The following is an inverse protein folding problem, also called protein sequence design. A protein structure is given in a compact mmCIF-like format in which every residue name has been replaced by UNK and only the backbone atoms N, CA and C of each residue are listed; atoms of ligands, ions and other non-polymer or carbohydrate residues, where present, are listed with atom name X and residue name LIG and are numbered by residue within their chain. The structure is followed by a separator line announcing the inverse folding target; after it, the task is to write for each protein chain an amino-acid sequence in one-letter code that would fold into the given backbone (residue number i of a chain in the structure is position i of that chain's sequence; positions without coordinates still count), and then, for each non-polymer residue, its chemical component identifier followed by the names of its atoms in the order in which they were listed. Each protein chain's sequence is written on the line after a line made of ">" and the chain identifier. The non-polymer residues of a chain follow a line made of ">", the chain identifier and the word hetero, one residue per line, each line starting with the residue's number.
data_IF_362997035296
#
_entry.id   IF_362997035296
#
_cell.length_a   1.000
_cell.length_b   1.000
_cell.length_c   1.000
_cell.angle_alpha   90.00
_cell.angle_beta   90.00
_cell.angle_gamma   90.00
#
_symmetry.space_group_name_H-M   'P 1'
#
loop_
_entity.id
_entity.type
_entity.pdbx_description
1 polymer ?
#
# COMPACT_ATOMS: atom_id res chain seq x y z
N UNK A 1 -34.40 -53.35 60.55
CA UNK A 1 -34.98 -51.54 60.38
C UNK A 1 -33.73 -51.09 60.05
N UNK A 2 -33.21 -50.74 58.55
CA UNK A 2 -33.46 -50.39 57.68
C UNK A 2 -32.67 -49.11 57.42
N UNK A 3 -31.15 -49.24 56.79
CA UNK A 3 -30.12 -48.24 56.54
C UNK A 3 -30.73 -48.13 55.17
N UNK A 4 -31.16 -46.79 54.88
CA UNK A 4 -31.04 -46.15 53.63
C UNK A 4 -29.98 -45.26 53.05
N UNK A 5 -29.96 -45.84 52.02
CA UNK A 5 -28.30 -44.72 50.73
C UNK A 5 -28.58 -43.61 50.79
N UNK A 6 -28.19 -42.60 51.19
CA UNK A 6 -28.27 -41.51 49.97
C UNK A 6 -26.58 -40.90 49.43
N UNK A 7 -26.38 -41.75 47.89
CA UNK A 7 -25.41 -41.25 47.29
C UNK A 7 -25.53 -39.40 47.06
N UNK A 8 -24.69 -38.78 47.47
CA UNK A 8 -24.61 -38.41 46.67
C UNK A 8 -23.35 -37.49 45.41
N UNK A 9 -24.16 -37.65 44.93
CA UNK A 9 -22.98 -37.75 43.53
C UNK A 9 -23.06 -36.84 43.42
N UNK A 10 -21.51 -36.08 43.44
CA UNK A 10 -20.93 -34.90 43.03
C UNK A 10 -20.47 -34.37 41.48
N UNK A 11 -21.71 -33.97 41.05
CA UNK A 11 -21.47 -33.50 39.64
C UNK A 11 -20.49 -32.15 39.79
N UNK A 12 -19.25 -32.20 39.14
CA UNK A 12 -18.30 -30.78 39.32
C UNK A 12 -18.76 -30.21 38.35
N UNK A 13 -19.70 -29.41 38.01
CA UNK A 13 -19.92 -28.46 36.73
C UNK A 13 -18.48 -28.56 35.84
N UNK A 14 -18.38 -29.12 34.72
CA UNK A 14 -17.48 -28.81 34.24
C UNK A 14 -16.78 -27.22 33.20
N UNK A 15 -16.17 -26.52 33.38
CA UNK A 15 -16.42 -25.59 33.33
C UNK A 15 -16.63 -24.85 31.87
N UNK A 16 -17.33 -23.86 31.64
CA UNK A 16 -18.17 -23.85 30.25
C UNK A 16 -17.34 -23.84 29.07
N UNK A 17 -16.38 -23.46 29.34
CA UNK A 17 -14.84 -23.47 28.40
C UNK A 17 -14.51 -25.07 27.78
N UNK A 18 -14.56 -25.76 29.05
CA UNK A 18 -14.56 -27.16 28.55
C UNK A 18 -15.72 -28.25 27.19
N UNK A 19 -16.52 -27.05 27.73
CA UNK A 19 -18.03 -27.81 27.15
C UNK A 19 -17.64 -27.52 25.48
N UNK A 20 -17.67 -26.16 24.95
CA UNK A 20 -17.04 -25.85 23.88
C UNK A 20 -16.31 -26.92 22.76
N UNK A 21 -16.86 -27.02 21.62
CA UNK A 21 -16.35 -27.61 20.12
C UNK A 21 -15.04 -27.77 19.85
N UNK A 22 -14.13 -28.61 19.71
CA UNK A 22 -12.54 -28.00 19.18
C UNK A 22 -12.82 -26.56 18.04
N UNK A 23 -13.63 -27.37 17.39
CA UNK A 23 -13.75 -26.50 15.93
C UNK A 23 -13.83 -25.16 15.87
N UNK A 24 -14.97 -24.49 17.30
CA UNK A 24 -14.92 -23.58 17.70
C UNK A 24 -14.19 -22.94 18.45
N UNK A 25 -12.93 -23.67 19.38
CA UNK A 25 -11.88 -23.32 20.29
C UNK A 25 -11.05 -23.00 18.66
N UNK A 26 -10.42 -23.41 18.14
CA UNK A 26 -9.69 -23.38 16.88
C UNK A 26 -10.15 -21.36 16.30
N UNK A 27 -11.37 -21.87 15.89
CA UNK A 27 -11.52 -20.38 15.31
C UNK A 27 -11.41 -19.21 16.34
N UNK A 28 -11.51 -19.28 17.47
CA UNK A 28 -11.38 -18.49 18.16
C UNK A 28 -10.06 -17.83 18.38
N UNK A 29 -9.41 -19.38 18.61
CA UNK A 29 -7.89 -18.90 18.32
C UNK A 29 -7.34 -18.23 16.95
N UNK A 30 -7.70 -18.92 15.89
CA UNK A 30 -7.50 -18.39 14.59
C UNK A 30 -7.74 -16.85 14.55
N UNK A 31 -8.58 -16.19 15.51
CA UNK A 31 -8.90 -14.09 15.62
C UNK A 31 -7.36 -14.26 16.75
N UNK A 32 -6.76 -14.65 17.33
CA UNK A 32 -6.04 -14.40 18.17
C UNK A 32 -4.47 -14.15 17.79
N UNK A 33 -3.61 -13.19 17.85
CA UNK A 33 -1.99 -12.91 17.62
C UNK A 33 -1.46 -14.33 17.68
N UNK A 34 -0.33 -15.48 17.38
CA UNK A 34 0.27 -16.47 17.55
C UNK A 34 0.50 -16.61 18.56
N UNK A 35 0.94 -15.57 19.53
CA UNK A 35 2.13 -15.82 20.10
C UNK A 35 0.66 -15.71 22.11
N UNK A 36 -0.44 -15.26 21.84
CA UNK A 36 -1.47 -15.16 22.13
C UNK A 36 -2.16 -16.69 22.37
N UNK A 37 -2.60 -17.36 21.15
CA UNK A 37 -2.56 -18.67 20.59
C UNK A 37 -2.03 -19.15 21.10
N UNK A 38 -0.90 -19.03 21.20
CA UNK A 38 0.24 -20.23 22.10
C UNK A 38 0.00 -19.67 23.34
N UNK A 39 0.08 -19.14 24.17
CA UNK A 39 -0.16 -18.53 25.38
C UNK A 39 -1.11 -19.33 26.25
N UNK A 40 -2.70 -19.88 25.03
CA UNK A 40 -3.93 -20.77 25.86
C UNK A 40 -3.56 -22.19 25.72
N UNK A 41 -2.20 -22.42 25.58
CA UNK A 41 -1.83 -23.65 25.55
C UNK A 41 -1.31 -24.17 27.46
N UNK A 42 -1.22 -23.08 28.11
CA UNK A 42 -1.57 -23.47 30.00
C UNK A 42 -2.58 -23.39 30.60
N UNK A 43 -3.73 -23.27 29.65
CA UNK A 43 -5.16 -23.47 30.11
C UNK A 43 -5.92 -24.62 30.51
N UNK A 44 -5.27 -25.65 29.22
CA UNK A 44 -5.03 -27.05 29.78
C UNK A 44 -4.59 -28.10 28.56
N UNK A 45 -4.61 -29.39 28.91
CA UNK A 45 -3.40 -29.87 27.65
C UNK A 45 -4.10 -30.09 26.07
N UNK A 46 -5.54 -29.92 26.19
CA UNK A 46 -6.42 -30.07 25.13
C UNK A 46 -5.66 -28.80 24.22
N UNK A 47 -5.68 -27.70 24.77
CA UNK A 47 -5.62 -26.13 24.19
C UNK A 47 -4.06 -26.09 23.72
N UNK A 48 -3.15 -27.17 23.73
CA UNK A 48 -1.87 -27.52 23.41
C UNK A 48 -2.48 -28.17 22.16
N UNK A 49 -2.79 -28.80 21.68
CA UNK A 49 -3.39 -29.21 20.25
C UNK A 49 -4.31 -28.65 19.59
N UNK A 50 -5.30 -27.78 19.62
CA UNK A 50 -5.98 -26.71 19.36
C UNK A 50 -5.03 -25.63 18.68
N UNK A 51 -4.09 -24.87 19.41
CA UNK A 51 -3.55 -23.57 18.87
C UNK A 51 -3.02 -24.71 17.46
N UNK A 52 -2.10 -25.37 17.48
CA UNK A 52 -1.37 -26.11 16.58
C UNK A 52 -2.43 -26.43 15.49
N UNK A 53 -3.39 -26.78 15.32
CA UNK A 53 -4.32 -26.66 14.51
C UNK A 53 -5.34 -25.47 13.73
N UNK A 54 -4.67 -24.41 14.02
CA UNK A 54 -4.80 -23.09 13.45
C UNK A 54 -4.03 -22.73 12.26
N UNK A 55 -4.60 -22.20 10.89
CA UNK A 55 -4.10 -22.29 9.61
C UNK A 55 -3.12 -21.32 9.52
N UNK A 56 -3.04 -19.81 10.83
CA UNK A 56 -2.51 -18.51 10.62
C UNK A 56 -1.36 -17.94 11.46
N UNK A 57 -0.12 -18.71 11.06
CA UNK A 57 1.24 -17.91 12.28
C UNK A 57 1.41 -16.77 11.68
N UNK A 58 1.97 -15.86 12.69
CA UNK A 58 2.37 -14.65 12.83
C UNK A 58 3.62 -14.76 13.40
N UNK A 59 5.11 -14.57 13.55
CA UNK A 59 5.82 -14.52 13.94
C UNK A 59 6.31 -13.65 13.99
N UNK A 60 6.47 -12.30 15.42
CA UNK A 60 7.37 -11.39 15.82
C UNK A 60 8.02 -11.25 16.38
N UNK A 61 9.40 -10.72 16.12
CA UNK A 61 10.41 -10.76 16.96
C UNK A 61 10.62 -9.79 18.26
N UNK A 62 10.11 -8.51 17.55
CA UNK A 62 9.81 -7.49 18.63
C UNK A 62 9.09 -7.44 19.70
N UNK A 63 8.27 -8.65 20.11
CA UNK A 63 7.90 -8.81 21.27
C UNK A 63 8.83 -9.57 22.52
N UNK A 64 10.02 -9.79 21.36
CA UNK A 64 10.95 -10.52 22.46
C UNK A 64 12.18 -9.58 22.20
N UNK A 65 12.01 -7.98 21.91
CA UNK A 65 12.37 -6.95 22.46
C UNK A 65 11.83 -6.24 23.85
N UNK A 66 13.07 -5.94 24.59
CA UNK A 66 12.69 -5.53 25.95
C UNK A 66 12.35 -4.40 25.88
N UNK A 67 11.40 -3.15 25.91
CA UNK A 67 10.96 -1.64 26.05
C UNK A 67 12.52 -1.28 26.37
N UNK A 68 13.04 0.12 25.51
CA UNK A 68 13.69 0.87 25.76
C UNK A 68 14.15 2.02 27.22
N UNK A 69 13.03 1.56 28.17
CA UNK A 69 13.48 2.32 29.36
C UNK A 69 13.59 1.29 30.33
N UNK A 70 14.06 -0.12 30.69
CA UNK A 70 14.31 -1.13 31.38
C UNK A 70 15.63 -1.07 31.96
N UNK A 71 16.35 -0.23 32.41
CA UNK A 71 18.02 0.15 33.15
C UNK A 71 18.60 -1.52 33.31
N UNK A 72 17.33 -2.46 34.02
CA UNK A 72 18.01 -3.58 34.54
C UNK A 72 18.76 -4.68 33.20
N UNK A 73 17.87 -4.26 32.27
CA UNK A 73 18.14 -5.06 30.91
C UNK A 73 19.50 -4.90 29.83
N UNK A 74 20.03 -3.72 30.36
CA UNK A 74 21.30 -3.22 29.55
C UNK A 74 21.63 -4.04 28.84
N UNK A 75 21.64 -5.38 29.23
CA UNK A 75 22.74 -6.72 28.90
C UNK A 75 22.40 -8.00 28.47
N UNK A 76 20.99 -7.68 27.94
CA UNK A 76 20.69 -9.28 27.25
C UNK A 76 21.22 -9.14 25.86
N UNK A 77 21.96 -9.79 25.45
CA UNK A 77 22.42 -9.41 24.48
C UNK A 77 21.59 -9.78 23.18
N UNK A 78 21.99 -9.29 21.85
CA UNK A 78 21.13 -9.59 20.50
C UNK A 78 20.70 -10.86 20.45
N UNK A 79 21.90 -12.04 20.84
CA UNK A 79 21.79 -13.54 20.97
C UNK A 79 20.87 -14.15 21.86
N UNK A 80 20.37 -13.64 22.82
CA UNK A 80 19.22 -14.37 24.12
C UNK A 80 17.88 -14.45 23.70
N UNK A 81 18.00 -12.72 23.61
CA UNK A 81 16.79 -12.23 22.42
C UNK A 81 16.14 -13.39 21.49
N UNK A 82 17.43 -13.71 19.89
CA UNK A 82 17.20 -14.54 18.76
C UNK A 82 16.98 -16.14 19.12
N UNK A 83 17.58 -16.56 20.77
CA UNK A 83 17.80 -17.57 20.84
C UNK A 83 16.23 -18.04 21.57
N UNK A 84 15.65 -17.17 22.11
CA UNK A 84 14.00 -17.25 22.57
C UNK A 84 12.65 -16.76 21.66
N UNK A 85 13.33 -16.34 20.84
CA UNK A 85 12.39 -16.24 19.33
C UNK A 85 12.69 -17.45 18.33
N UNK A 86 13.78 -18.08 18.83
CA UNK A 86 13.89 -18.86 17.40
C UNK A 86 13.38 -20.32 18.12
N UNK A 87 13.82 -20.75 19.34
CA UNK A 87 13.36 -21.01 20.46
C UNK A 87 11.39 -21.42 19.86
N UNK A 88 10.55 -20.40 20.11
CA UNK A 88 9.52 -20.41 20.12
C UNK A 88 9.19 -20.54 18.82
N UNK A 89 9.48 -19.81 17.55
CA UNK A 89 9.03 -20.87 16.41
C UNK A 89 8.99 -22.04 16.06
N UNK A 90 10.34 -22.65 16.36
CA UNK A 90 10.51 -23.99 16.26
C UNK A 90 9.24 -24.57 17.37
N UNK A 91 9.49 -24.29 18.63
CA UNK A 91 8.54 -25.07 19.03
C UNK A 91 6.96 -24.68 18.15
N UNK A 92 6.56 -23.88 18.25
CA UNK A 92 5.24 -23.75 17.56
C UNK A 92 5.16 -25.00 16.51
N UNK A 93 5.72 -24.72 15.04
CA UNK A 93 5.89 -25.37 13.94
C UNK A 93 6.42 -26.59 14.51
N UNK A 94 6.85 -27.20 15.40
CA UNK A 94 6.99 -28.69 15.61
C UNK A 94 5.17 -29.36 16.45
N UNK A 95 4.63 -27.97 16.82
CA UNK A 95 3.65 -28.53 17.40
C UNK A 95 2.44 -28.62 16.15
N UNK A 96 2.62 -28.20 15.16
CA UNK A 96 1.68 -28.07 13.92
C UNK A 96 2.21 -29.49 13.54
N UNK A 97 3.16 -29.85 13.06
CA UNK A 97 3.12 -31.48 12.54
C UNK A 97 2.75 -32.44 13.13
N UNK A 98 2.44 -32.08 14.63
CA UNK A 98 1.04 -33.08 15.33
C UNK A 98 -0.42 -33.02 15.25
N UNK A 99 -0.70 -31.79 14.26
CA UNK A 99 -1.94 -31.07 13.87
C UNK A 99 -2.73 -31.58 13.10
N UNK A 100 -1.46 -31.63 11.99
CA UNK A 100 -2.11 -31.59 10.42
C UNK A 100 -2.69 -30.38 9.79
N UNK A 101 -2.77 -30.82 8.15
CA UNK A 101 -3.23 -30.00 7.47
C UNK A 101 -2.64 -28.67 7.24
N UNK A 102 -2.92 -27.83 5.97
CA UNK A 102 -2.11 -26.96 5.45
C UNK A 102 -2.07 -25.89 5.95
N UNK A 103 -0.75 -24.84 5.71
CA UNK A 103 -0.74 -23.57 6.47
C UNK A 103 -1.52 -22.54 5.55
N UNK A 104 -2.47 -21.63 5.67
CA UNK A 104 -2.87 -20.80 5.11
C UNK A 104 -2.05 -19.33 4.69
N UNK A 105 -1.49 -19.14 6.08
CA UNK A 105 -0.58 -17.63 6.10
C UNK A 105 0.62 -17.65 7.36
N UNK A 106 1.22 -17.94 6.72
CA UNK A 106 2.71 -17.80 7.26
C UNK A 106 3.32 -15.83 7.10
N UNK A 107 3.37 -15.33 8.40
CA UNK A 107 4.25 -14.42 8.75
C UNK A 107 5.08 -14.00 9.51
N UNK A 108 6.01 -13.69 8.87
CA UNK A 108 7.76 -13.48 9.71
C UNK A 108 8.43 -12.10 9.70
N UNK A 109 7.56 -11.42 10.95
CA UNK A 109 8.63 -10.26 11.63
C UNK A 109 9.91 -10.11 11.80
N UNK A 110 10.60 -9.65 11.64
CA UNK A 110 12.25 -9.57 12.45
C UNK A 110 12.38 -8.35 12.49
N UNK A 111 12.37 -7.64 13.82
CA UNK A 111 13.04 -6.32 13.80
C UNK A 111 14.10 -5.92 13.61
N UNK A 112 15.15 -4.90 13.42
CA UNK A 112 16.71 -4.26 13.01
C UNK A 112 17.15 -4.83 14.10
N UNK A 113 17.15 -5.01 15.23
CA UNK A 113 18.03 -5.48 16.24
C UNK A 113 18.12 -6.80 16.24
N UNK A 114 17.55 -8.12 15.47
CA UNK A 114 16.99 -9.62 15.15
C UNK A 114 18.48 -9.31 14.73
N UNK A 115 19.62 -10.55 15.04
CA UNK A 115 20.62 -11.06 14.76
C UNK A 115 20.33 -12.62 13.53
N UNK A 116 20.77 -12.17 12.40
CA UNK A 116 20.38 -13.12 11.63
C UNK A 116 21.06 -14.15 11.49
N UNK A 117 20.81 -15.45 11.29
CA UNK A 117 20.91 -16.79 11.06
C UNK A 117 20.18 -17.24 9.94
N UNK A 118 20.74 -17.26 8.82
CA UNK A 118 19.77 -17.20 7.53
C UNK A 118 19.41 -18.90 7.60
N UNK A 119 19.78 -19.88 8.13
CA UNK A 119 19.98 -21.36 8.09
C UNK A 119 18.14 -21.79 9.20
N UNK A 120 18.12 -20.82 9.83
CA UNK A 120 16.79 -20.69 10.61
C UNK A 120 15.33 -20.27 10.06
N UNK A 121 15.99 -18.77 9.25
CA UNK A 121 15.02 -18.20 8.24
C UNK A 121 14.68 -18.88 6.86
N UNK A 122 15.23 -19.57 6.64
CA UNK A 122 15.41 -20.64 5.48
C UNK A 122 14.35 -21.72 5.30
N UNK A 123 15.34 -22.23 6.83
CA UNK A 123 13.97 -23.63 7.37
C UNK A 123 12.47 -23.15 7.94
N UNK A 124 12.38 -21.92 8.33
CA UNK A 124 10.72 -21.86 8.53
C UNK A 124 10.18 -21.42 7.38
N UNK A 125 10.83 -20.66 6.38
CA UNK A 125 9.93 -20.54 5.07
C UNK A 125 9.66 -21.58 4.32
N UNK A 126 10.84 -22.80 4.23
CA UNK A 126 10.53 -24.11 3.68
C UNK A 126 9.85 -24.82 3.77
N UNK A 127 9.36 -24.94 5.51
CA UNK A 127 8.71 -25.48 6.19
C UNK A 127 7.34 -25.07 6.18
N UNK A 128 6.88 -23.54 5.85
CA UNK A 128 5.45 -23.05 5.12
C UNK A 128 5.06 -23.58 3.75
N UNK A 129 6.31 -23.53 2.80
CA UNK A 129 6.05 -23.71 1.66
C UNK A 129 5.38 -25.46 1.66
N UNK A 130 6.46 -26.68 1.86
CA UNK A 130 6.43 -27.57 2.31
C UNK A 130 4.64 -28.03 2.64
N UNK A 131 3.80 -27.34 3.75
CA UNK A 131 3.24 -26.96 4.49
C UNK A 131 1.77 -26.57 3.03
N UNK A 132 2.11 -25.84 1.76
CA UNK A 132 1.16 -25.93 1.22
C UNK A 132 0.77 -24.09 1.92
N UNK A 133 1.65 -23.46 2.27
CA UNK A 133 1.34 -22.03 2.10
C UNK A 133 0.59 -21.08 0.76
N UNK A 134 -0.68 -20.80 1.36
CA UNK A 134 -1.14 -19.73 0.22
C UNK A 134 -1.03 -18.05 0.14
N UNK A 135 -0.44 -17.35 1.54
CA UNK A 135 -0.01 -16.31 2.15
C UNK A 135 1.08 -16.66 2.58
N UNK A 136 2.26 -15.68 2.11
CA UNK A 136 4.28 -15.52 2.65
C UNK A 136 3.62 -13.98 2.61
N UNK A 137 4.03 -13.75 4.06
CA UNK A 137 4.69 -12.48 4.44
C UNK A 137 5.66 -12.32 5.73
N UNK A 138 6.91 -11.58 4.71
CA UNK A 138 8.19 -11.26 4.70
C UNK A 138 8.87 -9.82 5.50
N UNK A 139 8.99 -9.48 6.32
CA UNK A 139 9.13 -7.84 6.78
C UNK A 139 10.83 -8.04 7.84
N UNK A 140 11.62 -7.68 7.39
CA UNK A 140 12.92 -8.44 8.41
C UNK A 140 13.60 -6.92 8.39
N UNK A 141 13.51 -5.29 7.31
CA UNK A 141 14.43 -4.44 8.18
C UNK A 141 16.25 -5.14 8.19
N UNK A 142 16.20 -5.98 7.10
CA UNK A 142 18.06 -6.81 7.11
C UNK A 142 18.19 -6.81 6.13
N UNK A 143 18.32 -5.55 5.12
CA UNK A 143 18.73 -5.23 3.74
C UNK A 143 20.49 -6.24 3.73
N UNK A 144 20.69 -6.74 2.85
CA UNK A 144 21.76 -7.64 2.20
C UNK A 144 22.13 -8.76 4.04
N UNK A 145 21.12 -8.99 4.36
CA UNK A 145 21.46 -10.49 5.55
C UNK A 145 20.62 -11.66 5.49
N UNK A 146 19.92 -11.50 4.10
CA UNK A 146 18.71 -12.41 4.21
C UNK A 146 18.47 -12.78 2.95
N UNK A 147 18.66 -14.30 2.11
CA UNK A 147 18.74 -14.32 1.17
C UNK A 147 17.15 -15.25 1.18
N UNK A 148 15.85 -14.91 0.19
CA UNK A 148 14.74 -15.97 -0.29
C UNK A 148 15.16 -17.18 -0.49
N UNK A 149 14.29 -18.18 -0.10
CA UNK A 149 14.56 -19.81 -0.53
C UNK A 149 14.14 -20.03 -1.91
N UNK A 150 14.92 -20.38 -2.86
CA UNK A 150 14.41 -20.56 -4.15
C UNK A 150 13.32 -21.66 -4.20
N UNK A 151 12.84 -22.27 -3.19
CA UNK A 151 11.77 -23.17 -3.06
C UNK A 151 10.46 -22.06 -3.17
N UNK A 152 10.64 -21.05 -2.54
CA UNK A 152 9.48 -20.07 -2.75
C UNK A 152 9.14 -19.39 -4.19
N UNK A 153 10.04 -19.97 -4.82
CA UNK A 153 9.66 -19.15 -6.60
C UNK A 153 9.52 -20.16 -7.40
N UNK A 154 9.52 -21.37 -6.79
CA UNK A 154 9.03 -22.73 -7.82
C UNK A 154 7.09 -22.89 -7.12
N UNK A 155 6.89 -22.26 -6.01
CA UNK A 155 5.62 -22.20 -5.14
C UNK A 155 4.21 -22.41 -6.32
N UNK A 156 3.59 -23.85 -6.35
CA UNK A 156 2.26 -23.83 -6.84
C UNK A 156 0.94 -23.54 -5.95
N UNK A 157 1.00 -23.60 -5.02
CA UNK A 157 -0.07 -23.12 -3.57
C UNK A 157 0.22 -21.37 -3.09
N UNK A 158 1.20 -20.66 -3.72
CA UNK A 158 1.59 -18.98 -3.25
C UNK A 158 0.31 -18.46 -3.96
N UNK A 159 -0.60 -17.65 -3.55
CA UNK A 159 -1.69 -16.99 -4.02
C UNK A 159 -1.26 -15.32 -3.62
N UNK A 160 -0.90 -15.47 -2.48
CA UNK A 160 -0.15 -13.69 -2.10
C UNK A 160 0.88 -14.06 -1.62
N UNK A 161 1.94 -13.00 -1.65
CA UNK A 161 3.28 -13.01 -1.67
C UNK A 161 3.72 -11.30 -1.08
N UNK A 162 3.72 -11.24 0.40
CA UNK A 162 4.34 -9.79 0.32
C UNK A 162 5.28 -9.83 1.16
N UNK A 163 6.72 -9.10 0.53
CA UNK A 163 8.25 -8.78 0.64
C UNK A 163 8.24 -7.28 1.03
N UNK A 164 9.11 -6.68 2.69
CA UNK A 164 9.22 -5.74 3.10
C UNK A 164 10.67 -5.68 3.28
N UNK A 165 11.12 -4.67 3.20
CA UNK A 165 12.93 -4.78 3.95
C UNK A 165 13.58 -5.50 3.51
N UNK A 166 13.73 -5.94 1.83
CA UNK A 166 14.42 -7.42 1.71
C UNK A 166 15.08 -6.82 0.24
N UNK A 167 16.24 -6.84 0.03
CA UNK A 167 16.61 -7.66 -1.00
C UNK A 167 15.70 -8.31 -2.21
N UNK A 168 15.42 -7.94 -3.46
CA UNK A 168 15.15 -8.44 -4.47
C UNK A 168 16.00 -9.80 -4.87
N UNK A 169 16.14 -10.96 -4.66
CA UNK A 169 16.74 -11.76 -5.08
C UNK A 169 16.61 -12.05 -6.68
N UNK A 170 17.95 -13.17 -6.40
CA UNK A 170 18.07 -13.31 -7.93
C UNK A 170 17.07 -14.60 -8.06
N UNK A 171 16.60 -14.37 -9.33
CA UNK A 171 15.43 -14.94 -9.31
C UNK A 171 15.63 -16.43 -10.57
N UNK A 172 15.47 -17.51 -9.83
CA UNK A 172 16.11 -19.08 -10.43
C UNK A 172 15.36 -19.25 -11.58
N UNK A 173 16.43 -19.66 -12.31
CA UNK A 173 15.42 -20.16 -13.92
C UNK A 173 14.39 -20.87 -14.14
N UNK A 174 14.00 -21.77 -12.93
CA UNK A 174 12.73 -22.56 -12.95
C UNK A 174 11.59 -22.05 -12.53
N UNK A 175 11.95 -20.27 -12.01
CA UNK A 175 10.58 -19.76 -11.43
C UNK A 175 9.49 -20.02 -12.39
N UNK A 176 8.25 -20.33 -11.22
CA UNK A 176 6.71 -20.52 -12.28
C UNK A 176 5.74 -20.22 -10.79
N UNK A 177 5.07 -19.43 -10.80
CA UNK A 177 4.47 -19.16 -9.67
C UNK A 177 2.91 -19.00 -10.22
N UNK A 178 2.45 -20.24 -10.52
CA UNK A 178 0.94 -20.27 -11.23
C UNK A 178 -0.48 -20.15 -10.40
N UNK A 179 -0.41 -19.82 -9.33
CA UNK A 179 -0.99 -19.37 -8.28
C UNK A 179 -1.20 -18.19 -7.74
N UNK A 180 0.05 -17.30 -8.08
CA UNK A 180 -0.26 -16.04 -7.58
C UNK A 180 -1.07 -15.19 -8.02
N UNK A 181 -1.60 -14.18 -6.98
CA UNK A 181 -2.42 -13.30 -7.30
C UNK A 181 -2.07 -12.07 -7.02
N UNK A 182 -1.65 -11.85 -5.63
CA UNK A 182 -1.46 -10.99 -4.94
C UNK A 182 0.40 -10.70 -5.50
N UNK A 183 0.77 -9.41 -5.52
CA UNK A 183 2.03 -9.37 -5.02
C UNK A 183 2.34 -8.02 -4.26
N UNK A 184 2.72 -7.79 -3.12
CA UNK A 184 3.05 -6.84 -2.26
C UNK A 184 4.54 -6.62 -2.19
N UNK A 185 5.37 -5.39 -2.88
CA UNK A 185 6.43 -5.00 -2.19
C UNK A 185 6.75 -3.56 -1.48
N UNK A 186 6.90 -3.77 -0.27
CA UNK A 186 7.58 -2.14 0.18
C UNK A 186 9.00 -2.23 0.42
N UNK A 187 9.31 -1.42 -0.11
CA UNK A 187 10.84 -0.56 0.18
C UNK A 187 11.80 -1.64 0.44
N UNK A 188 11.63 -2.45 -1.48
CA UNK A 188 12.43 -3.69 -1.31
C UNK A 188 13.60 -3.00 -2.50
N UNK A 189 14.94 -3.62 -2.15
CA UNK A 189 15.85 -3.03 -3.15
C UNK A 189 16.42 -4.07 -4.48
N UNK A 190 16.23 -3.47 -5.62
CA UNK A 190 16.33 -4.13 -6.81
C UNK A 190 17.90 -3.81 -7.59
N UNK A 191 18.57 -4.83 -8.13
CA UNK A 191 19.41 -4.72 -8.55
C UNK A 191 20.04 -4.68 -9.92
N UNK A 192 18.87 -5.55 -10.33
CA UNK A 192 18.94 -5.65 -11.94
C UNK A 192 17.27 -5.37 -12.64
N UNK A 193 17.04 -6.35 -13.86
CA UNK A 193 15.87 -6.52 -14.46
C UNK A 193 15.35 -7.87 -14.66
N UNK A 194 15.81 -8.40 -13.66
CA UNK A 194 15.04 -9.84 -13.40
C UNK A 194 14.07 -9.48 -12.80
N UNK A 195 13.41 -8.60 -12.38
CA UNK A 195 12.17 -8.84 -12.20
C UNK A 195 11.07 -8.44 -12.84
N UNK A 196 11.37 -7.58 -14.02
CA UNK A 196 10.68 -7.25 -15.10
C UNK A 196 10.48 -8.23 -15.81
N UNK A 197 11.81 -8.85 -16.61
CA UNK A 197 11.88 -9.64 -17.46
C UNK A 197 11.67 -11.22 -17.40
N UNK A 198 12.42 -11.53 -16.14
CA UNK A 198 12.13 -13.26 -15.80
C UNK A 198 10.90 -12.81 -14.82
N UNK A 199 11.02 -12.35 -13.25
CA UNK A 199 9.72 -13.07 -12.97
C UNK A 199 8.50 -12.32 -12.93
N UNK A 200 8.41 -10.78 -13.23
CA UNK A 200 6.80 -10.98 -13.58
C UNK A 200 6.21 -11.98 -14.71
N UNK A 201 6.76 -12.11 -15.86
CA UNK A 201 6.32 -13.00 -16.67
C UNK A 201 6.17 -14.56 -16.28
N UNK A 202 6.86 -14.98 -15.20
CA UNK A 202 6.96 -16.05 -14.38
C UNK A 202 5.94 -16.52 -13.49
N UNK A 203 4.73 -15.27 -13.58
CA UNK A 203 3.51 -14.84 -12.55
C UNK A 203 2.62 -15.00 -13.53
N UNK A 204 1.70 -15.98 -14.04
CA UNK A 204 0.60 -15.95 -15.41
C UNK A 204 -0.49 -15.78 -14.55
N UNK A 205 -0.84 -15.77 -12.85
CA UNK A 205 -1.97 -15.49 -12.47
C UNK A 205 -2.23 -14.34 -11.80
N UNK A 206 -0.92 -13.67 -12.00
CA UNK A 206 -0.87 -12.27 -11.05
C UNK A 206 -2.27 -10.96 -11.31
N UNK A 207 -2.88 -10.68 -10.76
CA UNK A 207 -4.04 -9.46 -10.35
C UNK A 207 -3.81 -8.14 -9.56
N UNK A 208 -3.22 -8.04 -8.86
CA UNK A 208 -2.65 -7.23 -7.92
C UNK A 208 -1.50 -7.20 -7.41
N UNK A 209 -0.85 -6.06 -8.48
CA UNK A 209 0.70 -5.31 -7.85
C UNK A 209 1.05 -4.58 -7.37
N UNK A 210 1.34 -4.22 -6.23
CA UNK A 210 1.79 -3.17 -5.07
C UNK A 210 3.13 -2.95 -5.15
N UNK A 211 4.02 -1.95 -5.56
CA UNK A 211 4.88 -2.07 -5.42
C UNK A 211 5.04 -0.10 -4.60
N UNK A 212 5.64 -0.17 -3.22
CA UNK A 212 5.75 0.87 -2.21
C UNK A 212 6.96 0.99 -1.80
N UNK A 213 7.36 2.05 -1.27
CA UNK A 213 8.60 2.22 -0.12
C UNK A 213 9.83 3.26 -0.94
N UNK A 214 10.73 3.64 0.10
CA UNK A 214 11.96 3.68 0.43
C UNK A 214 12.91 2.79 -0.62
N UNK A 215 13.58 4.02 -1.93
CA UNK A 215 14.51 2.81 -2.96
C UNK A 215 15.73 3.80 -2.84
N UNK A 216 16.50 3.28 -2.08
CA UNK A 216 18.04 4.15 -2.35
C UNK A 216 18.95 3.71 -3.42
N UNK A 217 18.69 2.85 -4.06
CA UNK A 217 19.05 2.61 -5.31
C UNK A 217 18.68 2.82 -6.92
N UNK A 218 19.06 4.06 -7.43
CA UNK A 218 18.74 4.35 -8.97
C UNK A 218 18.41 3.02 -9.92
N UNK A 219 18.16 1.99 -9.65
CA UNK A 219 18.60 0.78 -10.46
C UNK A 219 17.01 -0.15 -9.93
N UNK A 220 15.79 0.80 -10.94
CA UNK A 220 14.72 -0.02 -10.71
C UNK A 220 14.03 -1.00 -11.73
N UNK A 221 13.10 -1.42 -11.45
CA UNK A 221 12.34 -1.95 -12.81
C UNK A 221 11.47 -0.49 -13.91
N UNK A 222 12.26 -0.43 -15.01
CA UNK A 222 12.11 0.42 -15.53
C UNK A 222 11.02 -0.14 -16.69
N UNK A 223 10.68 -1.17 -16.62
CA UNK A 223 9.67 -1.57 -17.28
C UNK A 223 8.48 -2.73 -16.30
N UNK A 224 7.44 -2.09 -16.04
CA UNK A 224 6.21 -3.02 -15.89
C UNK A 224 4.98 -3.68 -16.90
N UNK A 225 5.34 -5.25 -17.18
CA UNK A 225 5.24 -5.67 -18.39
C UNK A 225 4.49 -6.84 -17.77
N UNK A 226 3.01 -6.66 -17.87
CA UNK A 226 2.04 -7.94 -17.53
C UNK A 226 0.79 -7.66 -18.09
N UNK A 227 0.08 -8.69 -18.69
CA UNK A 227 -1.15 -8.62 -19.21
C UNK A 227 -2.01 -8.96 -18.13
N UNK A 228 -2.22 -9.59 -17.16
CA UNK A 228 -2.71 -10.50 -15.94
C UNK A 228 -3.31 -9.63 -15.01
N UNK A 229 -2.44 -8.03 -14.58
CA UNK A 229 -2.50 -7.26 -14.13
C UNK A 229 -3.63 -6.39 -14.07
N UNK A 230 -4.62 -6.74 -13.15
CA UNK A 230 -5.95 -5.54 -12.89
C UNK A 230 -5.80 -4.35 -11.99
N UNK A 231 -5.19 -4.91 -11.18
CA UNK A 231 -4.74 -3.53 -10.31
C UNK A 231 -3.02 -2.89 -10.01
N UNK A 232 -2.90 -1.97 -10.62
CA UNK A 232 -1.26 -1.25 -10.37
C UNK A 232 -1.14 -0.30 -9.22
N UNK A 233 -0.68 -0.62 -8.09
CA UNK A 233 -0.15 0.58 -7.21
C UNK A 233 1.40 0.76 -7.30
N UNK A 234 1.80 2.34 -7.42
CA UNK A 234 3.17 1.94 -7.47
C UNK A 234 3.48 3.36 -6.73
N UNK A 235 4.74 3.58 -5.84
CA UNK A 235 4.95 4.53 -4.84
C UNK A 235 6.37 4.27 -5.06
N UNK A 236 7.24 5.53 -5.17
CA UNK A 236 7.93 6.00 -4.67
C UNK A 236 8.86 6.99 -3.72
N UNK A 237 9.91 7.03 -3.21
CA UNK A 237 10.31 8.16 -2.76
C UNK A 237 12.27 8.46 -2.71
N UNK A 238 12.18 9.91 -2.95
CA UNK A 238 13.63 10.29 -3.75
C UNK A 238 14.50 10.07 -2.48
N UNK A 239 15.50 9.64 -2.39
CA UNK A 239 16.71 10.86 -1.53
C UNK A 239 16.85 11.28 -2.46
N UNK A 240 17.88 12.62 -2.17
CA UNK A 240 18.59 13.59 -2.58
C UNK A 240 19.85 13.58 -2.34
N UNK A 241 20.16 12.04 -2.19
CA UNK A 241 22.00 12.15 -1.72
C UNK A 241 22.95 11.38 -3.05
N UNK A 242 22.08 10.73 -4.20
CA UNK A 242 23.12 9.97 -5.00
C UNK A 242 23.47 11.47 -6.35
N UNK A 243 24.24 11.72 -6.42
CA UNK A 243 24.89 12.43 -7.48
C UNK A 243 25.31 12.18 -9.14
N UNK A 244 24.18 11.17 -9.07
CA UNK A 244 24.55 9.97 -10.40
C UNK A 244 23.35 10.60 -11.41
N UNK A 245 23.36 10.81 -12.62
CA UNK A 245 22.95 11.57 -13.42
C UNK A 245 21.98 10.72 -14.25
N UNK A 246 21.49 9.16 -13.71
CA UNK A 246 20.69 8.54 -14.47
C UNK A 246 19.00 9.24 -14.29
N UNK A 247 18.56 9.46 -15.73
CA UNK A 247 17.29 9.56 -15.18
C UNK A 247 16.62 8.26 -15.73
N UNK A 248 15.79 7.78 -14.74
CA UNK A 248 14.96 6.88 -14.76
C UNK A 248 13.60 6.82 -15.52
N UNK A 249 13.80 5.66 -16.68
CA UNK A 249 12.47 5.80 -17.30
C UNK A 249 11.62 4.73 -16.94
N UNK A 250 10.27 5.50 -15.93
CA UNK A 250 9.45 4.46 -16.08
C UNK A 250 8.40 3.88 -17.61
N UNK A 251 8.02 2.65 -17.38
CA UNK A 251 7.13 1.79 -18.55
C UNK A 251 6.04 1.19 -17.92
N UNK A 252 5.24 1.37 -18.35
CA UNK A 252 3.73 0.62 -17.76
C UNK A 252 3.20 0.18 -18.74
N UNK A 253 3.23 -1.27 -19.28
CA UNK A 253 3.08 -1.83 -20.39
C UNK A 253 2.22 -3.04 -19.82
N UNK A 254 1.08 -2.73 -18.95
CA UNK A 254 -0.26 -3.70 -18.58
C UNK A 254 -1.81 -2.99 -18.99
N UNK A 255 -1.98 -3.70 -19.96
CA UNK A 255 -3.10 -3.15 -21.05
C UNK A 255 -4.36 -3.55 -20.17
N UNK A 256 -4.54 -4.76 -19.12
CA UNK A 256 -5.60 -4.80 -18.45
C UNK A 256 -5.83 -4.05 -17.29
N UNK A 257 -5.12 -3.35 -16.91
CA UNK A 257 -5.24 -2.94 -15.45
C UNK A 257 -6.67 -1.70 -15.70
N UNK A 258 -7.01 -2.25 -14.57
CA UNK A 258 -8.63 -1.17 -14.41
C UNK A 258 -8.44 0.04 -13.23
N UNK A 259 -8.04 -0.61 -12.57
CA UNK A 259 -7.11 0.55 -11.34
C UNK A 259 -6.14 0.89 -11.16
N UNK A 260 -5.47 1.71 -10.93
CA UNK A 260 -4.04 2.60 -11.45
C UNK A 260 -3.89 3.82 -9.96
N UNK A 261 -2.85 3.35 -9.26
CA UNK A 261 -2.32 4.70 -8.01
C UNK A 261 -0.62 4.58 -8.59
N UNK A 262 -0.26 5.81 -8.67
CA UNK A 262 0.93 6.35 -9.13
C UNK A 262 1.16 7.24 -7.65
N UNK A 263 2.23 7.21 -6.68
CA UNK A 263 3.09 7.93 -5.97
C UNK A 263 4.24 8.16 -6.27
N UNK A 264 4.71 9.74 -7.27
CA UNK A 264 6.31 9.70 -7.57
C UNK A 264 6.86 10.85 -7.29
N UNK A 265 8.27 10.98 -6.75
CA UNK A 265 8.88 12.43 -7.13
C UNK A 265 9.42 12.76 -8.37
N UNK A 266 8.88 13.73 -8.80
CA UNK A 266 9.70 14.13 -9.92
C UNK A 266 10.81 15.04 -9.82
N UNK A 267 12.10 15.12 -10.30
CA UNK A 267 12.92 15.63 -10.74
C UNK A 267 12.79 16.19 -11.72
N UNK A 268 13.83 17.94 -11.83
CA UNK A 268 13.97 18.36 -12.98
C UNK A 268 14.46 17.77 -14.39
N UNK A 269 15.13 16.54 -14.04
CA UNK A 269 16.10 15.66 -15.01
C UNK A 269 15.33 13.92 -15.07
N UNK A 270 14.19 13.77 -14.56
CA UNK A 270 13.50 12.52 -14.50
C UNK A 270 12.22 12.53 -15.92
N UNK A 271 12.30 11.71 -16.81
CA UNK A 271 11.62 11.48 -17.71
C UNK A 271 10.01 10.99 -16.99
N UNK A 272 9.15 11.67 -18.24
CA UNK A 272 7.57 11.19 -17.68
C UNK A 272 7.39 9.95 -17.80
N UNK A 273 6.61 9.08 -16.70
CA UNK A 273 6.52 7.77 -16.77
C UNK A 273 5.51 7.82 -18.15
N UNK A 274 5.49 6.45 -19.00
CA UNK A 274 4.88 6.47 -20.10
C UNK A 274 4.11 4.97 -19.46
N UNK A 275 2.33 5.62 -20.58
CA UNK A 275 1.32 4.21 -19.83
C UNK A 275 0.96 3.79 -20.83
N UNK A 276 1.22 2.57 -20.84
CA UNK A 276 -0.14 1.46 -21.71
C UNK A 276 -1.36 0.79 -21.24
N UNK A 277 -2.32 1.49 -20.80
CA UNK A 277 -2.95 1.30 -20.19
C UNK A 277 -4.91 1.48 -20.63
N UNK A 278 -4.76 -0.09 -21.14
CA UNK A 278 -6.55 0.67 -22.21
C UNK A 278 -7.45 0.22 -21.65
N UNK A 279 -7.27 -0.73 -20.58
CA UNK A 279 -8.94 -1.20 -19.80
C UNK A 279 -8.83 0.04 -18.45
N UNK A 280 -8.27 1.54 -18.60
CA UNK A 280 -8.20 2.15 -17.16
C UNK A 280 -9.63 2.28 -16.81
N UNK A 281 -10.14 2.12 -15.58
CA UNK A 281 -11.51 2.25 -15.28
C UNK A 281 -11.41 3.60 -13.94
N UNK A 282 -10.19 3.78 -13.43
CA UNK A 282 -9.65 4.66 -12.35
C UNK A 282 -8.10 4.84 -12.51
N UNK A 283 -8.22 6.10 -12.14
CA UNK A 283 -6.68 6.59 -12.16
C UNK A 283 -6.89 7.31 -10.39
N UNK A 284 -5.94 7.22 -10.02
CA UNK A 284 -5.70 7.98 -8.92
C UNK A 284 -4.06 8.15 -8.99
N UNK A 285 -3.56 9.64 -9.32
CA UNK A 285 -2.14 10.32 -8.96
C UNK A 285 -1.99 11.12 -8.25
N UNK A 286 -0.21 10.87 -6.95
CA UNK A 286 -0.28 11.69 -6.44
C UNK A 286 1.45 11.74 -6.82
N UNK A 287 1.48 13.46 -7.02
CA UNK A 287 2.68 13.44 -8.39
C UNK A 287 3.62 14.70 -6.63
N UNK A 288 4.90 14.62 -6.06
CA UNK A 288 5.71 15.46 -5.43
C UNK A 288 6.78 16.03 -5.88
N UNK A 289 6.87 17.00 -5.97
CA UNK A 289 8.20 17.71 -7.12
C UNK A 289 8.83 18.37 -5.94
N UNK A 290 10.64 18.22 -6.02
CA UNK A 290 11.71 18.27 -5.09
C UNK A 290 11.96 19.60 -4.71
N UNK A 291 11.32 20.59 -5.45
CA UNK A 291 11.21 22.59 -5.28
C UNK A 291 10.84 22.75 -4.05
N UNK A 292 10.15 21.87 -3.08
CA UNK A 292 9.48 21.83 -2.01
C UNK A 292 10.32 21.89 -0.90
N UNK A 293 11.42 21.29 -0.85
CA UNK A 293 12.39 21.28 0.01
C UNK A 293 13.75 22.35 0.47
N UNK A 294 14.20 22.86 -0.46
CA UNK A 294 14.93 23.93 -0.45
C UNK A 294 14.46 25.36 -0.53
N UNK A 295 14.28 25.70 0.65
CA UNK A 295 14.12 27.01 1.24
C UNK A 295 15.51 27.72 0.97
N UNK A 296 16.18 27.49 0.26
CA UNK A 296 17.82 28.46 -0.47
C UNK A 296 17.30 28.85 -1.77
N UNK A 297 16.85 30.05 -1.45
CA UNK A 297 17.93 30.86 -3.23
C UNK A 297 18.78 30.54 -3.36
N UNK A 298 19.02 29.40 -3.79
CA UNK A 298 20.14 29.61 -5.03
C UNK A 298 20.74 30.81 -5.46
N UNK A 299 21.84 31.21 -5.15
CA UNK A 299 22.04 32.65 -6.47
C UNK A 299 22.25 31.94 -7.75
N UNK A 300 22.15 32.15 -8.98
CA UNK A 300 22.80 32.44 -9.94
C UNK A 300 23.01 31.40 -11.02
N UNK A 301 22.39 30.22 -11.24
CA UNK A 301 22.47 29.48 -12.21
C UNK A 301 20.91 29.24 -12.37
N UNK A 302 20.79 29.34 -13.69
CA UNK A 302 19.29 29.03 -14.84
C UNK A 302 19.40 27.16 -14.28
N UNK A 303 18.33 26.96 -13.09
CA UNK A 303 17.51 25.75 -13.19
C UNK A 303 16.56 25.94 -13.99
N UNK A 304 16.18 25.85 -15.26
CA UNK A 304 14.97 26.16 -15.88
C UNK A 304 14.58 24.58 -16.40
N UNK A 305 14.94 23.36 -15.84
CA UNK A 305 13.64 22.36 -16.53
C UNK A 305 13.11 21.95 -15.35
N UNK A 306 11.53 22.47 -15.67
CA UNK A 306 10.28 21.80 -15.37
C UNK A 306 9.94 21.12 -15.30
N UNK A 307 9.54 19.73 -14.94
CA UNK A 307 9.59 17.80 -15.16
C UNK A 307 8.00 17.84 -16.00
N UNK A 308 8.32 17.12 -17.14
CA UNK A 308 7.46 17.23 -17.85
C UNK A 308 6.15 15.57 -17.57
N UNK A 309 5.00 16.16 -17.25
CA UNK A 309 4.64 14.91 -16.89
C UNK A 309 3.32 14.52 -17.95
N UNK A 310 3.37 15.18 -19.39
CA UNK A 310 2.68 15.27 -20.75
C UNK A 310 2.21 13.69 -20.78
N UNK A 311 3.61 12.55 -20.62
CA UNK A 311 3.05 11.05 -21.19
C UNK A 311 2.40 10.62 -20.20
N UNK A 312 2.61 11.01 -18.98
CA UNK A 312 1.69 9.73 -17.79
C UNK A 312 0.31 10.03 -17.73
N UNK A 313 0.16 11.33 -18.01
CA UNK A 313 -1.24 11.98 -18.16
C UNK A 313 -2.03 11.12 -19.69
N UNK A 314 -1.06 11.45 -20.87
CA UNK A 314 -1.51 11.13 -22.07
C UNK A 314 -1.91 9.51 -22.27
N UNK A 315 -0.92 9.23 -21.33
CA UNK A 315 -1.24 7.92 -21.29
C UNK A 315 -2.60 7.28 -20.25
N UNK A 316 -3.41 8.23 -19.60
CA UNK A 316 -4.46 7.76 -18.92
C UNK A 316 -5.34 8.35 -19.72
N UNK A 317 -6.30 7.31 -20.06
CA UNK A 317 -7.58 7.45 -21.23
C UNK A 317 -8.50 6.66 -20.63
N UNK A 318 -9.84 6.96 -21.41
CA UNK A 318 -11.35 6.68 -20.98
C UNK A 318 -11.13 6.05 -19.34
N UNK A 319 -11.02 6.93 -18.85
CA UNK A 319 -11.29 7.02 -17.29
C UNK A 319 -12.29 7.51 -16.53
N UNK A 320 -13.21 6.66 -16.07
CA UNK A 320 -14.39 6.84 -15.04
C UNK A 320 -14.47 8.09 -14.22
N UNK A 321 -13.43 7.24 -13.26
CA UNK A 321 -12.86 8.19 -11.77
C UNK A 321 -11.35 8.30 -12.24
N UNK A 322 -11.34 9.77 -11.86
CA UNK A 322 -9.74 10.21 -11.74
C UNK A 322 -9.60 10.96 -10.45
N UNK A 323 -8.71 10.93 -9.31
CA UNK A 323 -8.48 11.55 -8.14
C UNK A 323 -6.53 11.84 -8.88
N UNK A 324 -6.55 13.10 -8.47
CA UNK A 324 -5.27 13.71 -8.51
C UNK A 324 -4.93 14.76 -6.90
N UNK A 325 -3.77 14.44 -6.22
CA UNK A 325 -3.78 14.98 -5.52
C UNK A 325 -2.67 16.65 -5.23
N UNK A 326 -3.04 16.75 -3.77
CA UNK A 326 -2.27 18.54 -3.98
C UNK A 326 -0.79 19.22 -4.48
N UNK A 327 0.33 17.84 -4.49
CA UNK A 327 1.46 17.88 -4.86
C UNK A 327 1.72 17.69 -6.28
N UNK A 328 0.78 17.05 -6.73
CA UNK A 328 0.44 17.28 -8.28
C UNK A 328 0.21 18.51 -9.32
N UNK A 329 -0.24 19.42 -8.32
CA UNK A 329 -1.22 20.57 -8.76
C UNK A 329 -0.68 21.93 -8.37
N UNK A 330 0.37 21.83 -7.56
CA UNK A 330 1.71 23.14 -7.27
C UNK A 330 2.62 23.29 -8.63
N UNK A 331 2.09 22.72 -9.87
CA UNK A 331 3.22 22.42 -10.76
C UNK A 331 3.47 23.75 -11.63
N UNK A 332 4.61 24.31 -11.11
CA UNK A 332 4.56 25.36 -11.88
C UNK A 332 5.75 24.87 -13.13
N UNK A 333 5.09 24.79 -14.11
CA UNK A 333 6.02 24.12 -15.50
C UNK A 333 6.99 25.18 -15.57
N UNK A 334 7.85 24.74 -15.87
CA UNK A 334 9.04 25.82 -16.19
C UNK A 334 9.01 26.68 -17.57
N UNK A 335 7.99 26.09 -18.70
CA UNK A 335 8.05 26.43 -19.60
C UNK A 335 6.86 27.22 -19.36
N UNK A 336 6.80 28.84 -19.38
CA UNK A 336 5.97 29.62 -19.30
C UNK A 336 4.80 29.66 -20.28
N UNK A 337 3.49 28.27 -19.93
CA UNK A 337 2.46 28.26 -20.76
C UNK A 337 1.40 26.98 -20.43
N UNK A 338 2.01 26.03 -20.11
CA UNK A 338 1.76 24.88 -19.84
C UNK A 338 1.58 24.14 -18.63
N UNK A 339 0.68 24.82 -17.72
CA UNK A 339 0.22 24.36 -16.05
C UNK A 339 -0.75 23.61 -16.17
N UNK A 340 -1.32 22.60 -14.73
CA UNK A 340 -2.74 22.15 -14.88
C UNK A 340 -3.30 22.59 -15.77
N UNK A 341 -3.21 23.43 -16.55
CA UNK A 341 -4.16 24.11 -17.51
C UNK A 341 -4.14 23.61 -19.30
N UNK A 342 -2.76 23.04 -19.61
CA UNK A 342 -3.38 22.56 -20.26
C UNK A 342 -3.38 20.72 -20.23
N UNK A 343 -3.08 19.92 -18.99
CA UNK A 343 -2.88 19.02 -18.82
C UNK A 343 -4.52 18.65 -18.44
N UNK A 344 -5.03 19.46 -17.78
CA UNK A 344 -6.91 18.94 -17.50
C UNK A 344 -7.64 18.85 -18.83
N UNK A 345 -7.35 19.82 -19.76
CA UNK A 345 -7.86 19.56 -21.31
C UNK A 345 -7.65 18.38 -21.41
N UNK A 346 -6.36 18.31 -21.35
CA UNK A 346 -6.06 16.93 -22.58
C UNK A 346 -6.41 15.70 -21.42
N UNK A 347 -6.66 15.23 -20.52
CA UNK A 347 -7.59 14.49 -19.61
C UNK A 347 -8.73 14.44 -20.15
N UNK A 348 -9.43 15.33 -19.44
CA UNK A 348 -10.73 15.42 -20.37
C UNK A 348 -11.16 14.80 -21.80
N UNK A 349 -10.54 15.26 -22.61
CA UNK A 349 -10.25 15.01 -24.17
C UNK A 349 -9.94 13.25 -24.08
N UNK A 350 -9.21 12.94 -23.41
CA UNK A 350 -9.07 11.57 -23.45
C UNK A 350 -9.63 10.62 -23.10
N UNK A 351 -10.60 11.23 -22.21
CA UNK A 351 -11.42 10.59 -21.11
C UNK A 351 -12.93 11.10 -21.21
N UNK A 352 -13.73 10.88 -22.49
CA UNK A 352 -15.38 11.40 -22.33
C UNK A 352 -15.88 11.07 -21.84
N UNK A 353 -15.95 10.20 -20.73
CA UNK A 353 -16.56 8.82 -19.93
C UNK A 353 -16.36 9.53 -18.45
N UNK A 354 -15.46 10.18 -18.57
CA UNK A 354 -15.01 10.79 -16.99
C UNK A 354 -16.19 11.40 -15.97
N UNK A 355 -16.75 10.46 -14.82
CA UNK A 355 -17.83 10.71 -14.30
C UNK A 355 -17.81 11.43 -12.82
N UNK A 356 -16.68 10.84 -12.35
CA UNK A 356 -16.02 11.30 -10.76
C UNK A 356 -14.62 12.04 -10.90
N UNK A 357 -14.40 13.23 -10.54
CA UNK A 357 -13.50 13.87 -10.39
C UNK A 357 -13.34 14.46 -8.95
N UNK A 358 -12.07 13.76 -8.25
CA UNK A 358 -11.13 13.81 -6.86
C UNK A 358 -10.04 14.68 -6.93
N UNK A 359 -10.50 16.27 -6.06
CA UNK A 359 -8.89 16.89 -6.16
C UNK A 359 -8.73 17.22 -4.63
N UNK A 360 -7.63 17.17 -4.64
CA UNK A 360 -6.89 17.23 -3.41
C UNK A 360 -6.22 18.68 -3.40
N UNK A 361 -6.20 19.52 -2.17
CA UNK A 361 -5.39 20.62 -1.58
C UNK A 361 -5.39 21.79 -2.96
N UNK A 362 -6.72 21.91 -3.26
CA UNK A 362 -6.89 23.15 -4.19
C UNK A 362 -6.13 24.40 -4.06
N UNK A 363 -5.92 24.98 -2.90
CA UNK A 363 -4.81 25.89 -2.23
C UNK A 363 -3.42 25.81 -3.29
N UNK A 364 -3.07 24.96 -3.51
CA UNK A 364 -1.77 24.73 -4.39
C UNK A 364 -1.69 25.20 -5.65
N UNK A 365 -3.30 25.22 -6.44
CA UNK A 365 -3.36 26.28 -7.96
C UNK A 365 -3.14 27.46 -8.06
N UNK A 366 -2.27 27.99 -8.70
CA UNK A 366 -1.88 29.11 -8.95
C UNK A 366 -3.02 30.28 -9.47
N UNK A 367 -3.42 30.61 -8.74
CA UNK A 367 -4.58 31.91 -9.28
C UNK A 367 -4.02 32.68 -9.73
N UNK A 368 -2.80 33.43 -10.77
CA UNK A 368 -2.34 33.82 -11.24
C UNK A 368 -3.74 35.37 -12.13
N UNK A 369 -3.85 36.12 -12.37
CA UNK A 369 -5.00 37.16 -11.88
C UNK A 369 -6.04 36.71 -13.25
N UNK A 370 -5.76 36.13 -14.20
CA UNK A 370 -6.73 35.87 -15.27
C UNK A 370 -7.12 34.69 -16.33
N UNK A 371 -6.52 33.65 -15.65
CA UNK A 371 -6.57 32.44 -16.46
C UNK A 371 -6.50 30.66 -15.74
N UNK A 372 -8.15 30.81 -15.42
CA UNK A 372 -8.55 29.48 -15.11
C UNK A 372 -8.54 28.24 -16.12
N UNK A 373 -8.56 26.89 -15.62
CA UNK A 373 -8.23 25.52 -16.18
C UNK A 373 -9.03 25.71 -17.09
N UNK A 374 -8.78 25.94 -18.97
CA UNK A 374 -10.11 25.58 -19.95
C UNK A 374 -10.60 24.00 -19.43
N UNK A 375 -12.20 24.02 -19.24
CA UNK A 375 -12.83 22.98 -19.27
C UNK A 375 -13.82 23.18 -20.67
N UNK A 376 -13.85 21.62 -21.53
CA UNK A 376 -14.36 21.43 -22.03
C UNK A 376 -16.37 21.87 -21.77
N UNK A 377 -17.33 22.46 -22.59
CA UNK A 377 -18.70 22.05 -22.57
C UNK A 377 -18.97 21.06 -22.58
N UNK A 378 -19.05 20.09 -23.08
CA UNK A 378 -19.54 18.72 -23.19
C UNK A 378 -19.25 17.49 -22.38
N UNK A 379 -17.95 18.03 -21.31
CA UNK A 379 -17.48 16.87 -19.94
C UNK A 379 -18.70 16.07 -19.19
N UNK A 380 -18.65 15.33 -19.14
CA UNK A 380 -19.34 14.27 -18.35
C UNK A 380 -19.80 13.97 -16.60
N UNK A 381 -19.31 14.66 -16.27
CA UNK A 381 -18.83 14.78 -14.69
C UNK A 381 -20.09 15.35 -14.09
N UNK A 382 -20.47 14.12 -13.37
CA UNK A 382 -21.67 14.53 -12.51
C UNK A 382 -21.27 14.67 -11.24
N UNK A 383 -19.87 13.96 -10.49
CA UNK A 383 -18.91 13.80 -9.29
C UNK A 383 -18.26 14.98 -9.32
N UNK A 384 -18.25 15.79 -8.25
CA UNK A 384 -17.16 16.50 -7.95
C UNK A 384 -16.60 16.44 -6.66
N UNK A 385 -15.56 15.54 -5.95
CA UNK A 385 -14.85 15.38 -4.81
C UNK A 385 -13.87 16.44 -4.33
N UNK A 386 -13.90 17.33 -3.35
CA UNK A 386 -12.77 18.13 -3.12
C UNK A 386 -12.01 18.25 -1.80
N UNK A 387 -10.82 17.04 -1.78
CA UNK A 387 -10.47 16.73 -0.26
C UNK A 387 -9.59 17.72 0.39
N UNK A 388 -9.45 17.53 1.83
CA UNK A 388 -8.84 18.71 2.68
C UNK A 388 -9.02 20.75 2.23
N UNK A 389 -10.14 20.39 2.25
CA UNK A 389 -10.29 22.01 1.69
C UNK A 389 -10.29 22.75 3.04
N UNK A 390 -9.43 24.01 2.90
CA UNK A 390 -9.09 24.86 3.81
C UNK A 390 -9.59 25.86 4.08
N UNK A 391 -10.61 26.37 2.53
CA UNK A 391 -11.09 28.05 3.10
C UNK A 391 -10.95 28.77 2.48
N UNK A 392 -9.72 28.56 1.74
CA UNK A 392 -8.91 29.77 0.79
C UNK A 392 -9.38 30.35 0.05
N UNK A 393 -9.19 31.82 -0.54
CA UNK A 393 -9.76 32.70 -1.04
C UNK A 393 -9.41 31.77 -2.64
N UNK A 394 -8.17 31.37 -3.54
CA UNK A 394 -7.56 30.38 -4.12
C UNK A 394 -8.87 29.44 -4.24
N UNK A 395 -8.95 28.46 -3.00
CA UNK A 395 -9.79 27.17 -3.44
C UNK A 395 -11.16 27.66 -3.94
N UNK A 396 -11.97 28.44 -3.46
CA UNK A 396 -12.88 29.56 -3.45
C UNK A 396 -13.49 29.74 -4.99
N UNK A 397 -12.21 30.21 -5.36
CA UNK A 397 -12.44 30.53 -6.89
C UNK A 397 -12.46 29.90 -8.22
N UNK A 398 -11.13 28.25 -7.84
CA UNK A 398 -11.32 27.27 -8.42
C UNK A 398 -12.81 26.20 -8.33
N UNK A 399 -13.20 26.38 -6.99
CA UNK A 399 -14.70 25.86 -6.95
C UNK A 399 -16.00 26.40 -7.93
N UNK A 400 -15.77 27.68 -7.82
CA UNK A 400 -16.70 28.37 -8.30
C UNK A 400 -16.52 28.44 -9.49
N UNK A 401 -14.90 28.43 -10.57
CA UNK A 401 -14.78 27.96 -11.89
C UNK A 401 -15.56 26.28 -12.17
N UNK A 402 -15.54 25.33 -11.55
CA UNK A 402 -15.79 24.22 -11.54
C UNK A 402 -17.50 24.02 -12.04
N UNK A 403 -18.03 24.70 -10.42
CA UNK A 403 -19.46 25.05 -10.40
C UNK A 403 -20.11 25.88 -12.06
N UNK A 404 -19.63 26.66 -12.34
CA UNK A 404 -19.77 27.39 -13.41
C UNK A 404 -19.57 27.13 -14.79
N UNK A 405 -18.71 25.77 -14.84
CA UNK A 405 -18.57 25.44 -16.24
C UNK A 405 -18.40 23.84 -16.66
N UNK A 406 -19.33 22.83 -15.13
CA UNK A 406 -19.71 21.60 -15.05
C UNK A 406 -20.97 21.69 -15.04
N UNK A 407 -21.58 21.86 -16.38
CA UNK A 407 -22.99 21.66 -16.45
C UNK A 407 -23.93 20.56 -16.11
N UNK A 408 -23.07 19.38 -15.87
CA UNK A 408 -23.56 17.95 -15.61
C UNK A 408 -23.29 17.55 -14.47
N UNK A 409 -23.12 18.79 -13.56
CA UNK A 409 -22.32 18.09 -11.74
C UNK A 409 -23.88 18.46 -11.32
N UNK A 410 -23.84 16.78 -10.60
CA UNK A 410 -24.93 16.74 -9.97
C UNK A 410 -25.20 16.43 -8.07
N UNK A 411 -23.44 16.46 -8.00
CA UNK A 411 -22.96 16.21 -6.57
C UNK A 411 -21.28 16.55 -6.38
N UNK A 412 -21.63 18.10 -5.65
CA UNK A 412 -19.87 18.33 -5.40
C UNK A 412 -20.08 17.96 -3.66
N UNK A 413 -18.86 17.22 -3.28
CA UNK A 413 -18.88 16.31 -2.25
C UNK A 413 -17.14 17.40 -1.56
N UNK A 414 -17.39 18.12 -0.39
CA UNK A 414 -16.36 19.10 0.17
C UNK A 414 -15.94 18.67 1.18
N UNK A 415 -14.81 17.86 1.74
CA UNK A 415 -14.38 17.35 2.46
C UNK A 415 -13.17 18.33 3.17
N UNK A 416 -13.90 18.93 4.58
CA UNK A 416 -13.16 20.08 5.03
C UNK A 416 -12.05 19.46 5.85
N UNK A 417 -10.75 20.13 5.83
CA UNK A 417 -9.48 19.76 6.53
C UNK A 417 -9.83 19.28 8.33
N UNK A 418 -8.80 18.46 9.04
CA UNK A 418 -9.22 18.07 10.42
C UNK A 418 -8.63 19.43 11.18
N UNK A 419 -7.78 20.16 10.62
CA UNK A 419 -7.29 21.52 10.68
C UNK A 419 -8.21 22.62 11.26
N UNK A 420 -9.82 22.27 10.83
CA UNK A 420 -10.67 23.53 10.58
C UNK A 420 -11.55 23.27 11.84
N UNK A 421 -11.69 24.19 12.83
CA UNK A 421 -12.51 24.01 13.71
C UNK A 421 -14.03 24.54 12.94
N UNK A 422 -15.03 23.92 14.28
CA UNK A 422 -16.09 23.36 13.63
C UNK A 422 -16.94 25.32 13.57
N UNK A 423 -16.73 26.18 13.87
CA UNK A 423 -17.14 27.29 13.52
C UNK A 423 -16.93 28.11 11.95
N UNK A 424 -15.65 27.61 11.83
CA UNK A 424 -15.11 27.85 10.37
C UNK A 424 -15.80 26.72 9.39
N UNK A 425 -15.94 25.69 9.66
CA UNK A 425 -16.50 24.85 9.00
C UNK A 425 -18.33 25.16 8.58
N UNK A 426 -18.89 25.84 9.63
CA UNK A 426 -20.30 26.40 8.99
C UNK A 426 -20.14 27.03 8.60
N UNK A 427 -19.17 28.31 8.40
CA UNK A 427 -19.08 29.32 7.70
C UNK A 427 -18.76 28.82 6.35
N UNK A 428 -17.57 28.09 5.91
CA UNK A 428 -17.55 27.90 4.81
C UNK A 428 -18.22 26.77 4.17
N UNK A 429 -18.98 26.32 4.54
CA UNK A 429 -20.26 25.50 3.83
C UNK A 429 -21.08 26.64 4.10
N UNK A 430 -21.28 27.92 4.40
CA UNK A 430 -22.71 28.67 3.84
C UNK A 430 -21.71 29.38 2.59
N UNK A 431 -20.49 29.82 2.61
CA UNK A 431 -19.94 30.13 1.32
C UNK A 431 -20.10 29.55 -0.25
N UNK A 432 -19.91 28.17 0.31
CA UNK A 432 -20.31 27.16 -0.45
C UNK A 432 -21.35 27.35 -1.05
N UNK A 433 -22.40 27.18 -0.35
CA UNK A 433 -23.79 27.10 -0.81
C UNK A 433 -24.26 28.02 -1.52
N UNK A 434 -24.03 29.45 -1.66
CA UNK A 434 -24.01 30.99 -1.73
C UNK A 434 -23.18 30.98 -3.67
N UNK A 435 -22.69 29.71 -3.93
CA UNK A 435 -21.53 30.50 -4.97
C UNK A 435 -22.58 29.50 -6.01
N UNK A 436 -22.82 30.60 -7.06
CA UNK A 436 -23.42 30.66 -8.36
C UNK A 436 -22.82 28.67 -9.08
N UNK A 437 -24.02 28.06 -9.38
CA UNK A 437 -23.91 26.97 -10.63
C UNK A 437 -24.43 26.92 -11.78
N UNK A 438 -23.91 26.43 -13.21
CA UNK A 438 -24.57 25.82 -13.98
C UNK A 438 -25.39 24.83 -14.43
N UNK A 439 -25.05 23.93 -13.26
CA UNK A 439 -26.11 23.06 -13.14
C UNK A 439 -27.45 23.51 -12.15
N UNK A 440 -28.43 23.06 -12.79
CA UNK A 440 -29.77 23.31 -11.61
C UNK A 440 -29.94 22.10 -10.86
N UNK A 441 -29.73 21.15 -10.84
CA UNK A 441 -29.70 19.60 -9.91
C UNK A 441 -28.72 19.12 -8.96
N UNK A 442 -28.20 20.31 -8.77
CA UNK A 442 -26.26 20.34 -7.84
C UNK A 442 -27.07 20.18 -6.55
N UNK A 443 -26.38 19.22 -5.86
CA UNK A 443 -26.30 19.27 -4.25
C UNK A 443 -25.09 18.66 -3.69
N UNK A 444 -24.74 20.42 -2.91
CA UNK A 444 -23.24 20.84 -2.26
C UNK A 444 -23.51 19.81 -0.93
N UNK A 445 -23.00 18.71 -0.97
CA UNK A 445 -22.30 18.33 0.70
C UNK A 445 -20.89 18.47 1.02
N UNK A 446 -21.10 19.10 2.38
CA UNK A 446 -19.84 19.86 3.12
C UNK A 446 -19.62 18.84 4.40
N UNK A 447 -18.58 17.95 4.66
CA UNK A 447 -18.30 16.79 5.44
C UNK A 447 -17.14 17.17 6.57
#
# INVERSE_FOLDING_TARGET
>A
MGHGEEVAEQLNPASPMDSLPDDLLVQILSFLPTKQAVSTSVLAKRWRVLFASTHNFSFESYFFCHPRNNKRYKYETSEVMRKRFNDFVDKTLSFQIQGGKNLKKFSLELCKYYKVDEGDIDRWICYALEHSVSELHLCTYLFWSISIPSKVFTSTTLVKMSLRFLNFPRVPPDTYLPALKVLIFDSMCFEDSEFSDVFLPACPALEDLTIQGYTSSRKFPFVISNKTIKKLSVSYSCDDDDDDDDSIKILFDTPNVVDFYYLGYLGAKSPSPQCRMDSLAKAKLNLCFLEDYKGEVVNGANMQSGTDVTDLISGIRNVKTFHLTSSAVKVNFSSKKQGWKSLFPRLLRRSPNLKTLVLSGLDCFPCKRHRFTWIPRNNQINMLRIIKYQGYKSELKHIRHFLLKMECLEVLQVYVAASVNGLKKKQLKEDLLNLPAASSNLKIQVM
#
